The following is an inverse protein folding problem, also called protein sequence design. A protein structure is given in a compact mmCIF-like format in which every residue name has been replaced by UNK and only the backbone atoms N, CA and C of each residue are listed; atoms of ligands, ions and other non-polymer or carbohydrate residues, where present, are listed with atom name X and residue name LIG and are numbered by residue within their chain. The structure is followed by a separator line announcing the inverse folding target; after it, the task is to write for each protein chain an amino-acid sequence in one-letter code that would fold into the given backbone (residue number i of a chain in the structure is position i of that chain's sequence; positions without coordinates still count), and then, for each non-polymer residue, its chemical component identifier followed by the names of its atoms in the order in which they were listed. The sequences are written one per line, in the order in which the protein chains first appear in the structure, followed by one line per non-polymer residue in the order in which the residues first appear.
data_IF_829658557733
#
_entry.id   IF_829658557733
#
_cell.length_a   1.000
_cell.length_b   1.000
_cell.length_c   1.000
_cell.angle_alpha   90.00
_cell.angle_beta   90.00
_cell.angle_gamma   90.00
#
_symmetry.space_group_name_H-M   'P 1'
#
loop_
_entity.id
_entity.type
_entity.pdbx_description
1 polymer ?
#
# COMPACT_ATOMS: atom_id res chain seq x y z
N UNK A 1 -8.44 27.46 30.76
CA UNK A 1 -8.11 26.15 30.85
C UNK A 1 -8.71 25.99 29.17
N UNK A 2 -7.74 26.62 28.50
CA UNK A 2 -7.88 26.41 26.51
C UNK A 2 -7.78 25.20 26.41
N UNK A 3 -8.51 24.30 25.49
CA UNK A 3 -7.99 23.25 24.70
C UNK A 3 -7.63 23.39 24.06
N UNK A 4 -6.29 21.96 23.91
CA UNK A 4 -5.21 22.11 22.86
C UNK A 4 -5.62 22.38 21.65
N UNK A 5 -4.93 22.54 20.60
CA UNK A 5 -4.66 22.70 19.12
C UNK A 5 -4.59 21.56 18.73
N UNK A 6 -5.62 20.62 17.44
CA UNK A 6 -5.13 19.80 16.79
C UNK A 6 -3.76 20.12 15.79
N UNK A 7 -2.98 20.10 15.79
CA UNK A 7 -1.51 20.17 15.29
C UNK A 7 0.03 19.84 15.76
N UNK A 8 -0.19 18.75 16.10
CA UNK A 8 1.40 17.86 16.07
C UNK A 8 0.73 16.31 16.08
N UNK A 9 1.13 16.38 14.22
CA UNK A 9 1.58 14.89 13.67
C UNK A 9 2.21 15.00 13.58
N UNK A 10 3.30 13.64 14.09
CA UNK A 10 4.91 13.75 14.28
C UNK A 10 5.46 13.36 12.49
N UNK A 11 6.38 14.76 12.50
CA UNK A 11 7.23 14.56 11.22
C UNK A 11 7.42 13.06 10.31
N UNK A 12 7.01 12.62 9.48
CA UNK A 12 7.25 11.86 8.95
C UNK A 12 8.58 11.41 8.87
N UNK A 13 8.92 10.18 8.69
CA UNK A 13 9.91 9.72 8.54
C UNK A 13 11.08 9.84 7.31
N UNK A 14 11.58 11.06 6.91
CA UNK A 14 11.22 12.16 5.12
C UNK A 14 12.50 11.28 4.52
N UNK A 15 13.24 10.49 5.27
CA UNK A 15 14.48 9.26 5.31
C UNK A 15 14.36 8.32 3.97
N UNK A 16 13.21 7.78 4.35
CA UNK A 16 13.24 6.31 3.15
C UNK A 16 13.11 6.82 1.67
N UNK A 17 13.81 6.19 0.34
CA UNK A 17 13.14 6.44 -1.00
C UNK A 17 12.66 6.06 -1.03
N UNK A 18 11.48 6.48 -2.31
CA UNK A 18 9.96 5.80 -2.49
C UNK A 18 10.51 4.69 -2.96
N UNK A 19 9.63 3.78 -3.07
CA UNK A 19 9.30 2.49 -3.58
C UNK A 19 9.75 2.63 -5.47
N UNK A 20 10.72 1.96 -5.56
CA UNK A 20 10.79 2.06 -7.03
C UNK A 20 9.77 1.73 -8.12
N UNK A 21 9.42 2.77 -8.92
CA UNK A 21 8.63 2.29 -10.09
C UNK A 21 8.27 1.18 -10.32
N UNK A 22 9.01 0.22 -10.70
CA UNK A 22 9.39 -1.42 -11.26
C UNK A 22 8.14 -2.69 -10.40
N UNK A 23 8.89 -1.70 -8.89
CA UNK A 23 7.96 -2.75 -7.86
C UNK A 23 6.51 -1.99 -7.90
N UNK A 24 6.10 -0.75 -7.77
CA UNK A 24 4.78 -0.16 -7.81
C UNK A 24 4.04 -0.69 -8.95
N UNK A 25 4.13 -1.08 -10.13
CA UNK A 25 3.95 -1.71 -11.08
C UNK A 25 3.38 -3.07 -11.17
N UNK A 26 4.88 -4.11 -10.80
CA UNK A 26 4.40 -5.50 -10.47
C UNK A 26 3.63 -5.64 -9.64
N UNK A 27 3.32 -4.86 -7.98
CA UNK A 27 2.20 -4.84 -7.05
C UNK A 27 0.93 -4.65 -7.83
N UNK A 28 0.80 -3.21 -8.38
CA UNK A 28 -0.73 -3.39 -9.93
C UNK A 28 -1.06 -4.34 -10.28
N UNK A 29 -0.15 -4.95 -11.48
CA UNK A 29 -0.17 -5.87 -11.95
C UNK A 29 -0.54 -7.25 -10.99
N UNK A 30 0.59 -8.09 -10.08
CA UNK A 30 0.15 -8.56 -9.23
C UNK A 30 -1.25 -8.62 -8.89
N UNK A 31 -1.83 -7.64 -8.21
CA UNK A 31 -3.58 -7.50 -7.31
C UNK A 31 -4.41 -7.78 -8.66
N UNK A 32 -4.35 -7.05 -9.58
CA UNK A 32 -4.88 -6.89 -10.75
C UNK A 32 -5.68 -8.51 -11.20
N UNK A 33 -4.32 -9.51 -10.90
CA UNK A 33 -4.50 -10.50 -11.43
C UNK A 33 -4.94 -11.90 -9.99
N UNK A 34 -5.25 -10.63 -9.48
CA UNK A 34 -6.00 -11.81 -7.87
C UNK A 34 -7.61 -12.35 -8.33
N UNK A 35 -8.23 -11.67 -8.61
CA UNK A 35 -9.32 -11.86 -9.34
C UNK A 35 -9.81 -11.04 -10.67
N UNK A 36 -11.12 -12.23 -11.78
CA UNK A 36 -11.06 -11.00 -12.29
C UNK A 36 -12.26 -9.85 -12.00
N UNK A 37 -12.30 -8.77 -12.07
CA UNK A 37 -12.81 -7.76 -11.89
C UNK A 37 -13.75 -7.28 -13.46
N UNK A 38 -14.91 -6.74 -13.10
CA UNK A 38 -15.67 -5.77 -14.18
C UNK A 38 -14.93 -4.48 -14.61
N UNK A 39 -14.95 -4.29 -15.33
CA UNK A 39 -14.41 -2.50 -15.43
C UNK A 39 -15.56 -1.56 -14.81
N UNK A 40 -14.42 -0.94 -14.19
CA UNK A 40 -15.50 0.00 -13.03
C UNK A 40 -15.63 0.94 -14.17
N UNK A 41 -17.11 1.26 -13.65
CA UNK A 41 -17.77 2.32 -14.15
C UNK A 41 -17.48 3.79 -14.53
N UNK A 42 -18.18 4.54 -15.45
CA UNK A 42 -17.68 6.28 -15.16
C UNK A 42 -17.09 6.85 -14.21
N UNK A 43 -18.29 6.72 -13.42
CA UNK A 43 -18.62 7.50 -12.12
C UNK A 43 -17.67 6.92 -10.86
N UNK A 44 -16.98 5.93 -11.09
CA UNK A 44 -16.47 5.15 -10.03
C UNK A 44 -15.21 6.09 -9.21
N UNK A 45 -14.61 7.07 -9.58
CA UNK A 45 -13.62 8.08 -8.79
C UNK A 45 -13.45 9.19 -8.90
N UNK A 46 -15.05 9.73 -9.40
CA UNK A 46 -14.95 11.16 -9.65
C UNK A 46 -14.82 12.03 -8.51
N UNK A 47 -14.93 11.26 -7.34
CA UNK A 47 -15.19 12.34 -6.19
C UNK A 47 -14.48 12.49 -5.10
N UNK A 48 -13.55 11.61 -4.62
CA UNK A 48 -12.75 12.17 -3.98
C UNK A 48 -11.13 11.95 -4.17
N UNK A 49 -10.64 11.81 -5.61
CA UNK A 49 -9.29 11.86 -5.56
C UNK A 49 -9.20 12.80 -6.75
N UNK A 50 -9.68 13.31 -6.95
CA UNK A 50 -9.54 14.55 -8.07
C UNK A 50 -9.54 16.25 -7.54
N UNK A 51 -8.86 16.28 -5.80
CA UNK A 51 -9.32 17.74 -5.57
C UNK A 51 -7.22 17.94 -4.98
N UNK A 52 -6.95 18.43 -6.18
CA UNK A 52 -5.65 19.25 -6.49
C UNK A 52 -6.10 20.21 -7.76
N UNK A 53 -6.79 20.88 -8.08
CA UNK A 53 -6.24 22.10 -8.70
C UNK A 53 -6.82 23.56 -8.52
N UNK A 54 -6.24 24.47 -8.05
CA UNK A 54 -6.34 25.65 -7.94
C UNK A 54 -6.89 26.27 -9.33
N UNK A 55 -8.01 27.18 -8.82
CA UNK A 55 -8.82 28.02 -10.00
C UNK A 55 -8.40 28.52 -10.95
N UNK A 56 -8.37 28.06 -12.71
CA UNK A 56 -8.87 29.18 -13.73
C UNK A 56 -9.45 28.62 -14.26
N UNK A 57 -11.05 29.97 -14.70
CA UNK A 57 -11.54 29.81 -15.61
C UNK A 57 -10.97 30.62 -16.95
N UNK A 58 -10.70 29.38 -17.90
CA UNK A 58 -10.83 30.02 -19.43
C UNK A 58 -10.70 28.57 -20.33
N UNK A 59 -11.68 29.08 -21.16
CA UNK A 59 -12.28 27.40 -22.44
C UNK A 59 -10.76 26.98 -22.94
N UNK A 60 -10.69 25.62 -23.23
CA UNK A 60 -11.39 24.95 -24.74
C UNK A 60 -11.09 23.22 -24.37
N UNK A 61 -12.10 22.81 -25.81
CA UNK A 61 -12.66 21.88 -25.67
C UNK A 61 -11.75 20.46 -26.65
N UNK A 62 -11.59 19.69 -25.73
CA UNK A 62 -11.47 18.45 -25.78
C UNK A 62 -11.34 17.56 -25.14
N UNK A 63 -12.22 16.42 -25.78
CA UNK A 63 -12.71 15.37 -24.61
C UNK A 63 -11.18 14.48 -23.84
N UNK A 64 -10.60 15.24 -23.32
CA UNK A 64 -9.51 14.75 -22.22
C UNK A 64 -9.83 13.42 -21.56
N UNK A 65 -10.07 12.29 -21.94
CA UNK A 65 -10.06 10.90 -21.42
C UNK A 65 -9.60 11.62 -19.58
N UNK A 66 -11.08 11.06 -19.15
CA UNK A 66 -11.25 11.63 -17.67
C UNK A 66 -9.78 10.37 -16.94
N UNK A 67 -8.66 10.83 -16.77
CA UNK A 67 -7.74 10.30 -16.01
C UNK A 67 -7.99 9.73 -15.06
N UNK A 68 -8.43 8.34 -14.91
CA UNK A 68 -8.55 7.49 -13.28
C UNK A 68 -7.69 7.37 -13.10
N UNK A 69 -7.05 7.85 -11.74
CA UNK A 69 -5.57 7.26 -11.03
C UNK A 69 -5.75 5.72 -11.30
N UNK A 70 -4.52 5.82 -12.28
CA UNK A 70 -4.12 4.06 -12.13
C UNK A 70 -4.04 3.56 -11.03
N UNK A 71 -3.86 2.12 -10.55
CA UNK A 71 -4.09 1.63 -9.09
C UNK A 71 -2.13 1.85 -8.97
N UNK A 72 -1.24 1.81 -9.49
CA UNK A 72 0.29 2.37 -9.27
C UNK A 72 0.14 3.78 -8.73
N UNK A 73 -0.86 4.46 -9.19
CA UNK A 73 -0.83 5.93 -8.75
C UNK A 73 -1.29 5.41 -7.22
N UNK A 74 -2.89 5.28 -6.80
CA UNK A 74 -3.24 5.05 -5.31
C UNK A 74 -2.06 4.48 -4.78
N UNK A 75 -1.29 3.10 -5.08
CA UNK A 75 -0.32 2.42 -4.45
C UNK A 75 1.08 3.44 -4.07
N UNK A 76 1.59 3.76 -4.92
CA UNK A 76 2.25 5.04 -4.67
C UNK A 76 2.17 6.33 -3.34
N UNK A 77 0.91 6.62 -3.62
CA UNK A 77 0.80 7.64 -2.86
C UNK A 77 0.58 6.66 -1.14
N UNK A 78 -0.07 5.98 -0.83
CA UNK A 78 -0.25 5.07 0.12
C UNK A 78 1.53 5.15 0.45
N UNK A 79 2.60 4.20 -0.23
CA UNK A 79 3.63 3.78 0.07
C UNK A 79 4.21 5.28 0.95
N UNK A 80 4.58 6.20 0.33
CA UNK A 80 4.89 7.82 0.62
C UNK A 80 4.21 8.09 1.93
N UNK A 81 3.08 8.10 2.10
CA UNK A 81 2.06 8.68 3.04
C UNK A 81 2.63 7.87 4.35
N UNK A 82 2.23 6.19 4.43
CA UNK A 82 2.81 5.73 5.21
C UNK A 82 4.01 5.32 5.63
N UNK A 83 5.23 5.64 4.40
CA UNK A 83 6.27 5.25 4.83
C UNK A 83 6.93 3.95 4.33
N UNK A 84 6.01 2.92 3.67
CA UNK A 84 6.31 1.86 3.56
C UNK A 84 7.62 1.49 2.72
N UNK A 85 8.24 0.52 3.29
CA UNK A 85 9.57 0.06 2.17
C UNK A 85 9.37 -0.78 1.63
N UNK A 86 10.33 -0.76 0.60
CA UNK A 86 10.77 -2.37 -0.43
C UNK A 86 10.37 -3.39 -0.07
N UNK A 87 10.85 -3.65 0.69
CA UNK A 87 10.49 -5.21 2.08
C UNK A 87 9.41 -5.25 2.05
N UNK A 88 8.42 -4.30 2.61
CA UNK A 88 7.25 -4.16 3.16
C UNK A 88 6.10 -4.43 2.43
N UNK A 89 6.71 -3.93 1.09
CA UNK A 89 5.51 -3.91 -0.11
C UNK A 89 5.90 -5.41 -0.88
N UNK A 90 7.25 -5.85 -0.82
CA UNK A 90 7.29 -7.56 -0.89
C UNK A 90 6.86 -8.70 -0.63
N UNK A 91 6.72 -8.16 0.98
CA UNK A 91 5.77 -9.57 1.80
C UNK A 91 4.61 -9.16 1.65
N UNK A 92 3.85 -8.07 1.52
CA UNK A 92 2.68 -7.92 0.73
C UNK A 92 1.90 -8.29 -0.28
N UNK A 93 3.54 -8.31 -1.33
CA UNK A 93 2.90 -9.13 -2.69
C UNK A 93 3.05 -10.31 -2.20
N UNK A 94 3.78 -11.64 -1.08
CA UNK A 94 4.03 -12.70 -1.03
C UNK A 94 2.51 -12.54 -0.24
N UNK A 95 1.81 -11.64 0.50
CA UNK A 95 0.76 -12.27 1.06
C UNK A 95 -0.70 -11.86 0.07
N UNK A 96 -0.45 -11.10 -1.03
CA UNK A 96 -1.47 -11.09 -2.46
C UNK A 96 -0.85 -12.53 -3.08
N UNK A 97 -0.50 -13.21 -2.86
CA UNK A 97 0.31 -14.52 -3.51
C UNK A 97 -0.42 -15.22 -2.62
N UNK A 98 -0.41 -15.66 -1.38
CA UNK A 98 -1.48 -16.28 -0.70
C UNK A 98 -2.53 -16.03 -0.57
N UNK A 99 -3.43 -14.95 -0.80
CA UNK A 99 -4.52 -14.53 -1.00
C UNK A 99 -5.14 -15.46 -2.30
N UNK A 100 -4.15 -15.29 -3.50
CA UNK A 100 -5.01 -15.40 -4.74
C UNK A 100 -5.06 -16.93 -4.86
N UNK A 101 -4.40 -17.80 -4.08
CA UNK A 101 -4.18 -19.06 -3.99
C UNK A 101 -5.50 -19.36 -2.78
N UNK A 102 -5.93 -18.84 -2.30
CA UNK A 102 -7.09 -19.00 -1.15
C UNK A 102 -8.54 -18.69 -1.84
N UNK A 103 -8.33 -17.53 -3.34
CA UNK A 103 -9.83 -17.29 -3.99
C UNK A 103 -9.58 -18.23 -4.98
N UNK A 104 -9.01 -18.86 -5.53
CA UNK A 104 -9.30 -19.59 -7.04
C UNK A 104 -10.36 -21.09 -6.68
N UNK A 105 -11.51 -20.64 -7.05
CA UNK A 105 -12.35 -21.91 -7.80
C UNK A 105 -13.39 -20.77 -8.31
N UNK A 106 -14.17 -19.57 -8.09
CA UNK A 106 -15.02 -18.90 -9.37
C UNK A 106 -15.29 -17.52 -8.50
N UNK A 107 -14.14 -16.85 -7.62
CA UNK A 107 -14.43 -15.15 -7.27
C UNK A 107 -14.09 -14.59 -7.91
N UNK A 108 -15.58 -13.40 -8.07
CA UNK A 108 -15.84 -12.36 -8.88
C UNK A 108 -15.51 -11.00 -7.64
N UNK A 109 -14.38 -10.25 -8.04
CA UNK A 109 -14.48 -9.25 -7.27
C UNK A 109 -15.56 -7.62 -7.97
N UNK A 110 -15.72 -6.74 -7.18
CA UNK A 110 -15.86 -5.46 -7.23
C UNK A 110 -14.89 -4.86 -7.75
N UNK A 111 -15.08 -3.60 -8.94
CA UNK A 111 -13.69 -2.89 -9.38
C UNK A 111 -12.96 -2.02 -8.29
N UNK A 112 -13.49 -2.06 -7.42
CA UNK A 112 -12.42 -1.36 -6.06
C UNK A 112 -11.66 -2.60 -5.13
N UNK A 113 -11.91 -3.88 -5.41
CA UNK A 113 -11.59 -4.69 -4.56
C UNK A 113 -9.91 -4.74 -5.35
N UNK A 114 -9.63 -4.66 -5.93
CA UNK A 114 -8.08 -4.58 -6.82
C UNK A 114 -6.84 -3.62 -5.18
N UNK A 115 -7.76 -2.31 -4.89
CA UNK A 115 -7.48 -1.21 -4.35
C UNK A 115 -7.32 -1.54 -2.61
N UNK A 116 -8.36 -2.09 -2.54
CA UNK A 116 -8.84 -2.83 -0.95
C UNK A 116 -7.74 -4.12 -1.09
N UNK A 117 -7.22 -5.13 -1.43
CA UNK A 117 -6.87 -5.94 -1.68
C UNK A 117 -5.15 -5.81 -1.18
N UNK A 118 -4.37 -4.97 -2.19
CA UNK A 118 -3.18 -4.04 -1.64
C UNK A 118 -3.34 -2.90 -0.24
N UNK A 119 -4.29 -2.57 0.21
CA UNK A 119 -4.30 -1.10 0.99
C UNK A 119 -4.51 -2.38 2.11
N UNK A 120 -5.52 -3.65 2.29
CA UNK A 120 -5.32 -4.58 3.44
C UNK A 120 -3.64 -5.36 3.62
N UNK A 121 -3.05 -5.60 2.38
CA UNK A 121 -1.90 -6.32 2.96
C UNK A 121 -1.11 -5.43 2.79
N UNK A 122 -0.81 -4.13 2.57
CA UNK A 122 0.28 -3.52 3.56
C UNK A 122 -0.17 -2.90 4.70
N UNK A 123 -1.37 -2.55 5.03
CA UNK A 123 -1.65 -2.34 6.54
C UNK A 123 -1.32 -3.35 7.46
N UNK A 124 -1.44 -5.29 7.14
CA UNK A 124 -1.48 -5.78 7.56
C UNK A 124 0.20 -5.91 8.12
N UNK A 125 0.94 -6.27 6.95
CA UNK A 125 2.21 -5.70 6.83
C UNK A 125 3.09 -5.20 7.96
N UNK A 126 3.13 -3.75 8.01
CA UNK A 126 3.15 -2.73 8.31
C UNK A 126 3.23 -2.97 9.86
N UNK A 127 1.79 -3.50 10.07
CA UNK A 127 1.55 -3.58 11.76
C UNK A 127 2.34 -4.79 11.90
N UNK A 128 2.72 -5.81 11.08
CA UNK A 128 3.51 -6.96 11.36
C UNK A 128 5.42 -6.75 11.95
N UNK A 129 5.50 -5.44 10.94
CA UNK A 129 6.95 -5.26 11.00
C UNK A 129 7.78 -3.79 11.84
N UNK A 130 6.45 -2.99 11.94
CA UNK A 130 6.77 -2.35 13.12
C UNK A 130 6.43 -2.30 14.65
N UNK A 131 7.40 -2.41 15.53
CA UNK A 131 6.79 -2.24 17.34
C UNK A 131 6.18 -1.73 17.77
N UNK A 132 5.62 -0.07 17.17
CA UNK A 132 4.57 0.65 17.55
C UNK A 132 4.01 0.79 16.28
N UNK A 133 2.61 -0.25 16.15
CA UNK A 133 1.37 0.11 14.97
C UNK A 133 0.59 1.28 15.18
N UNK A 134 0.35 1.48 16.72
CA UNK A 134 -0.61 2.35 17.12
C UNK A 134 -1.10 3.48 16.33
N UNK A 135 -2.38 3.59 15.56
CA UNK A 135 -3.07 4.64 15.54
C UNK A 135 -2.89 4.13 13.41
N UNK A 136 -2.50 2.93 13.16
CA UNK A 136 -2.52 2.64 11.53
C UNK A 136 -3.45 2.46 10.90
N UNK A 137 -4.33 2.00 11.13
CA UNK A 137 -5.93 1.99 11.15
C UNK A 137 -6.56 3.13 10.71
N UNK A 138 -6.24 4.24 11.64
CA UNK A 138 -6.63 5.32 11.25
C UNK A 138 -5.85 6.36 10.37
N UNK A 139 -4.35 5.83 10.55
CA UNK A 139 -3.28 6.99 9.27
C UNK A 139 -4.03 6.23 7.71
N UNK A 140 -3.76 4.91 7.78
CA UNK A 140 -4.68 4.60 6.41
C UNK A 140 -5.93 4.90 5.65
N UNK A 141 -6.55 5.42 6.77
CA UNK A 141 -8.09 5.72 6.41
C UNK A 141 -8.07 7.49 5.84
N UNK A 142 -7.23 8.34 7.06
CA UNK A 142 -6.84 9.78 5.91
C UNK A 142 -5.98 9.79 5.14
N UNK A 143 -5.04 8.46 4.89
CA UNK A 143 -4.49 8.79 3.88
C UNK A 143 -5.05 8.30 2.02
N UNK A 144 -6.54 7.72 2.48
CA UNK A 144 -7.18 7.37 1.68
C UNK A 144 -8.45 8.52 0.99
N UNK A 145 -8.09 9.08 1.94
CA UNK A 145 -9.12 11.12 1.79
C UNK A 145 -10.45 10.80 1.27
N UNK A 146 -10.73 10.06 2.36
CA UNK A 146 -12.53 9.75 2.28
C UNK A 146 -12.88 8.65 1.07
N UNK A 147 -11.99 7.69 0.02
CA UNK A 147 -12.23 6.92 -0.31
C UNK A 147 -12.70 5.78 0.72
N UNK A 148 -12.15 5.64 1.95
CA UNK A 148 -12.51 4.39 3.02
C UNK A 148 -12.59 5.14 4.23
N UNK A 149 -13.55 5.01 4.91
CA UNK A 149 -13.87 5.22 6.44
C UNK A 149 -12.63 4.41 7.65
N UNK A 150 -12.80 4.73 8.81
CA UNK A 150 -12.19 3.64 9.63
C UNK A 150 -12.71 2.50 9.64
N UNK A 151 -13.96 2.61 9.69
CA UNK A 151 -14.70 1.35 9.48
C UNK A 151 -14.60 0.89 8.71
N UNK A 152 -14.45 0.73 7.60
CA UNK A 152 -13.77 0.11 6.22
C UNK A 152 -12.37 -0.52 6.29
N UNK A 153 -11.26 0.53 7.06
CA UNK A 153 -10.47 -0.38 7.12
C UNK A 153 -10.24 -0.88 7.56
N UNK A 154 -10.63 -1.08 9.06
CA UNK A 154 -11.21 -1.91 9.84
C UNK A 154 -11.82 -3.59 9.83
N UNK A 155 -12.43 -3.65 8.25
CA UNK A 155 -13.85 -4.61 8.26
C UNK A 155 -12.48 -5.55 7.07
N UNK A 156 -11.27 -4.22 6.20
CA UNK A 156 -10.51 -5.28 5.14
C UNK A 156 -9.69 -5.57 6.28
N UNK A 157 -9.10 -5.04 7.11
CA UNK A 157 -8.04 -5.32 7.86
C UNK A 157 -8.46 -7.09 8.44
N UNK A 158 -9.66 -6.95 9.15
CA UNK A 158 -10.31 -8.78 9.44
C UNK A 158 -10.54 -9.45 8.22
N UNK A 159 -11.40 -8.79 7.39
CA UNK A 159 -11.43 -9.65 6.37
C UNK A 159 -9.90 -10.46 5.32
N UNK A 160 -9.03 -9.49 5.18
CA UNK A 160 -8.41 -9.93 4.92
C UNK A 160 -6.74 -11.07 5.20
N UNK A 161 -6.97 -11.03 7.13
CA UNK A 161 -6.24 -11.30 7.61
C UNK A 161 -7.29 -12.88 8.11
N UNK A 162 -8.56 -13.29 8.03
CA UNK A 162 -9.35 -14.15 7.90
C UNK A 162 -9.05 -15.36 6.72
N UNK A 163 -9.06 -14.40 5.65
CA UNK A 163 -8.56 -14.92 4.44
C UNK A 163 -7.49 -15.87 4.25
N UNK A 164 -6.63 -14.89 5.00
CA UNK A 164 -5.01 -15.53 5.25
C UNK A 164 -4.70 -16.59 6.17
N UNK A 165 -6.19 -16.70 7.06
CA UNK A 165 -6.15 -17.43 8.56
C UNK A 165 -4.75 -17.44 9.55
N UNK A 166 -4.17 -15.83 9.40
CA UNK A 166 -3.47 -15.84 10.05
C UNK A 166 -1.92 -15.67 9.57
N UNK A 167 -1.72 -16.19 8.80
CA UNK A 167 -0.66 -17.05 7.97
C UNK A 167 0.27 -15.81 7.26
N UNK A 168 0.94 -15.14 8.19
CA UNK A 168 1.43 -13.91 8.27
C UNK A 168 3.03 -14.27 8.17
N UNK A 169 3.79 -15.13 9.20
CA UNK A 169 5.31 -15.57 9.00
C UNK A 169 5.59 -15.84 7.80
N UNK A 170 6.52 -14.84 6.98
CA UNK A 170 7.80 -14.83 6.10
C UNK A 170 9.03 -15.02 6.29
N UNK A 171 9.83 -15.95 5.98
CA UNK A 171 10.77 -16.77 5.76
C UNK A 171 11.55 -15.68 4.62
N UNK A 172 12.91 -15.29 5.12
CA UNK A 172 14.06 -14.84 3.90
C UNK A 172 14.41 -15.58 2.45
N UNK A 173 14.33 -16.64 3.24
CA UNK A 173 14.01 -17.81 1.38
C UNK A 173 12.74 -17.55 0.64
N UNK A 174 11.65 -17.33 1.37
CA UNK A 174 10.32 -16.46 0.70
C UNK A 174 10.56 -15.51 -0.09
N UNK A 175 10.94 -14.82 0.79
CA UNK A 175 11.42 -13.25 0.19
C UNK A 175 12.74 -13.29 -1.28
N UNK A 176 13.26 -14.18 -0.93
CA UNK A 176 14.42 -14.70 -1.92
C UNK A 176 13.87 -15.20 -3.21
N UNK A 177 13.08 -15.88 -2.93
CA UNK A 177 12.44 -16.71 -4.16
C UNK A 177 11.23 -15.86 -4.72
N UNK A 178 11.02 -14.93 -3.90
CA UNK A 178 10.15 -13.93 -4.40
C UNK A 178 11.15 -12.98 -5.53
N UNK A 179 11.92 -12.79 -5.06
CA UNK A 179 12.74 -11.84 -5.71
C UNK A 179 13.21 -12.35 -7.15
N UNK A 180 14.14 -13.82 -7.64
CA UNK A 180 14.26 -14.22 -7.92
C UNK A 180 12.73 -14.50 -9.26
N UNK A 181 11.87 -15.23 -8.71
CA UNK A 181 10.72 -15.28 -9.63
C UNK A 181 10.36 -14.31 -10.17
N UNK A 182 10.72 -12.93 -9.69
CA UNK A 182 10.59 -11.39 -10.74
C UNK A 182 11.47 -10.99 -10.60
N UNK A 183 12.89 -11.20 -10.97
CA UNK A 183 13.88 -10.33 -11.25
C UNK A 183 13.85 -9.89 -12.65
N UNK A 184 13.28 -10.25 -13.34
CA UNK A 184 12.74 -9.87 -15.05
C UNK A 184 12.01 -8.46 -15.24
N UNK A 185 11.31 -8.19 -14.15
CA UNK A 185 10.38 -7.62 -13.71
C UNK A 185 11.36 -6.19 -12.91
N UNK A 186 12.29 -6.61 -11.69
CA UNK A 186 12.22 -5.90 -10.86
C UNK A 186 14.03 -5.85 -10.91
N UNK A 187 14.70 -5.33 -12.29
CA UNK A 187 15.75 -4.88 -12.94
C UNK A 187 16.00 -4.05 -12.18
N UNK A 188 17.47 -3.55 -11.03
CA UNK A 188 18.19 -3.18 -10.50
C UNK A 188 17.56 -2.56 -8.96
N UNK A 189 16.70 -3.50 -8.69
CA UNK A 189 16.19 -3.78 -6.85
C UNK A 189 17.82 -4.73 -6.34
N UNK A 190 18.70 -3.45 -5.38
CA UNK A 190 19.76 -4.57 -4.97
C UNK A 190 18.78 -5.00 -3.24
N UNK A 191 17.62 -5.35 -3.18
CA UNK A 191 17.28 -5.86 -1.84
C UNK A 191 18.20 -6.94 -1.27
N UNK A 192 18.79 -7.66 -1.74
CA UNK A 192 20.06 -8.34 -0.55
C UNK A 192 20.89 -8.25 0.41
N UNK A 193 20.85 -6.06 0.49
CA UNK A 193 21.43 -5.80 1.49
C UNK A 193 20.79 -5.90 2.79
N UNK A 194 19.41 -6.32 2.53
CA UNK A 194 18.71 -6.45 3.95
C UNK A 194 19.03 -7.42 4.83
N UNK A 195 20.02 -8.58 4.65
CA UNK A 195 21.11 -8.89 5.45
C UNK A 195 21.79 -8.60 6.74
N UNK A 196 21.92 -7.29 6.15
CA UNK A 196 23.07 -6.06 7.65
C UNK A 196 21.89 -5.66 9.09
N UNK A 197 22.17 -6.57 10.28
CA UNK A 197 21.53 -6.04 11.23
C UNK A 197 21.53 -4.38 11.30
N UNK A 198 20.13 -4.35 11.55
CA UNK A 198 20.20 -2.50 11.62
C UNK A 198 20.97 -2.43 13.18
N UNK A 199 22.26 -1.48 12.83
CA UNK A 199 23.12 -1.28 14.19
C UNK A 199 22.17 -1.19 15.44
N UNK A 200 22.50 -1.74 16.67
CA UNK A 200 21.96 -0.81 17.54
C UNK A 200 22.48 0.89 17.68
N UNK A 201 21.75 1.37 18.13
CA UNK A 201 22.09 2.87 18.24
C UNK A 201 22.86 2.55 19.78
N UNK A 202 24.71 2.69 19.05
CA UNK A 202 25.53 3.27 20.24
C UNK A 202 24.72 4.33 20.75
N UNK A 203 24.50 4.18 22.19
CA UNK A 203 24.29 4.84 23.21
C UNK A 203 25.67 5.32 23.68
N UNK A 204 26.11 5.77 23.02
CA UNK A 204 27.60 6.99 23.72
C UNK A 204 27.02 7.51 24.98
N UNK A 205 27.26 6.93 25.81
CA UNK A 205 27.34 7.23 27.70
C UNK A 205 28.51 7.73 27.36
N UNK A 206 28.93 8.86 27.21
CA UNK A 206 30.33 9.68 27.74
C UNK A 206 30.77 10.04 28.77
N UNK A 207 31.97 10.07 29.73
CA UNK A 207 32.73 9.43 30.83
C UNK A 207 32.11 10.74 31.68
#
# INVERSE_FOLDING_TARGET
MDPASPSDLPDNCSSCPPCPEALLSLAAGSVLSVLKCPPPPPTFFSSSLLLSSSSDPHLSSSPTEQQQPSLVHFLRNICVKAAVTELALIISLIYVNRLKKVLTTMARGDPDTPFKIILSALLVVKKFLEEDCVGLNRLFSKITNGLYTLRDINTMERSFLGLLKFSLFVTEEEVASFIQCHQKELHGLDILQYSKPRSACEFNVDP
#
